data_IF_684364751795
#
_entry.id   IF_684364751795
#
_cell.length_a   1.000
_cell.length_b   1.000
_cell.length_c   1.000
_cell.angle_alpha   90.00
_cell.angle_beta   90.00
_cell.angle_gamma   90.00
#
_symmetry.space_group_name_H-M   'P 1'
#
loop_
_entity.id
_entity.type
_entity.pdbx_description
1 polymer ?
#
# COMPACT_ATOMS: atom_id res chain seq x y z
N UNK A 1 -0.65 24.43 -1.89
CA UNK A 1 -1.57 25.82 -2.41
C UNK A 1 -1.14 26.25 -3.32
N UNK A 2 -1.73 26.59 -4.49
CA UNK A 2 -1.12 27.85 -4.99
C UNK A 2 -2.01 29.39 -4.20
N UNK A 3 -1.36 30.04 -5.33
CA UNK A 3 -1.34 31.87 -4.35
C UNK A 3 -3.04 32.34 -4.31
N UNK A 4 -3.90 31.19 -4.88
CA UNK A 4 -5.37 32.12 -5.06
C UNK A 4 -6.46 31.26 -4.61
N UNK A 5 -5.93 29.79 -3.13
CA UNK A 5 -7.22 29.56 -2.65
C UNK A 5 -8.38 28.28 -2.95
N UNK A 6 -8.27 28.62 -4.31
CA UNK A 6 -9.23 27.64 -5.13
C UNK A 6 -8.55 25.99 -4.93
N UNK A 7 -9.47 25.12 -4.76
CA UNK A 7 -8.93 23.74 -4.79
C UNK A 7 -9.78 23.28 -6.23
N UNK A 8 -8.78 23.65 -7.23
CA UNK A 8 -8.95 22.74 -8.40
C UNK A 8 -9.08 21.30 -8.05
N UNK A 9 -10.00 21.31 -8.19
CA UNK A 9 -10.22 19.72 -7.80
C UNK A 9 -9.29 18.71 -8.79
N UNK A 10 -8.73 17.43 -8.22
CA UNK A 10 -8.50 16.60 -8.95
C UNK A 10 -8.53 16.21 -10.36
N UNK A 11 -7.89 16.27 -10.99
CA UNK A 11 -8.37 15.57 -12.61
C UNK A 11 -8.67 14.75 -12.66
N UNK A 12 -9.31 14.22 -13.28
CA UNK A 12 -9.89 12.38 -13.29
C UNK A 12 -8.88 11.68 -13.67
N UNK A 13 -8.41 10.71 -12.78
CA UNK A 13 -7.55 9.52 -12.95
C UNK A 13 -8.04 8.76 -14.42
N UNK A 14 -7.95 8.71 -15.53
CA UNK A 14 -7.78 8.07 -16.81
C UNK A 14 -7.42 7.29 -17.11
N UNK A 15 -7.67 5.98 -16.95
CA UNK A 15 -7.24 4.54 -17.26
C UNK A 15 -7.62 4.10 -18.66
N UNK A 16 -6.50 3.54 -19.09
CA UNK A 16 -7.05 3.02 -20.71
C UNK A 16 -8.12 2.07 -20.30
N UNK A 17 -8.78 1.85 -21.35
CA UNK A 17 -10.15 0.88 -21.20
C UNK A 17 -9.44 -0.90 -21.46
N UNK A 18 -10.38 -1.67 -20.43
CA UNK A 18 -10.22 -2.66 -20.52
C UNK A 18 -9.53 -3.05 -19.38
N UNK A 19 -8.55 -1.85 -18.38
CA UNK A 19 -8.03 -1.88 -17.07
C UNK A 19 -8.59 -2.34 -15.86
N UNK A 20 -8.89 -3.67 -16.00
CA UNK A 20 -10.09 -3.96 -14.70
C UNK A 20 -9.46 -5.43 -13.71
N UNK A 21 -8.04 -4.75 -13.13
CA UNK A 21 -7.18 -5.84 -12.54
C UNK A 21 -6.26 -4.85 -11.57
N UNK A 22 -5.49 -5.12 -10.17
CA UNK A 22 -5.03 -4.31 -9.49
C UNK A 22 -4.12 -5.76 -9.13
N UNK A 23 -2.76 -5.54 -9.52
CA UNK A 23 -1.94 -6.66 -8.80
C UNK A 23 -1.08 -5.90 -7.52
N UNK A 24 -1.66 -6.10 -6.33
CA UNK A 24 -0.86 -5.10 -5.32
C UNK A 24 0.31 -6.17 -4.29
N UNK A 25 1.14 -4.96 -4.07
CA UNK A 25 2.46 -5.72 -3.80
C UNK A 25 2.48 -5.47 -2.22
N UNK A 26 2.56 -6.17 -1.15
CA UNK A 26 3.08 -5.36 0.20
C UNK A 26 4.48 -6.09 0.42
N UNK A 27 5.64 -5.62 0.73
CA UNK A 27 6.62 -5.66 0.94
C UNK A 27 7.12 -4.94 2.29
N UNK A 28 7.78 -6.24 2.91
CA UNK A 28 8.63 -6.09 4.27
C UNK A 28 9.55 -4.68 4.60
N UNK A 29 9.42 -4.30 5.68
CA UNK A 29 10.24 -2.90 5.51
C UNK A 29 11.38 -3.63 6.60
N UNK A 30 12.65 -2.93 7.14
CA UNK A 30 13.65 -3.74 8.06
C UNK A 30 13.03 -3.47 9.53
N UNK A 31 13.00 -4.34 10.18
CA UNK A 31 11.95 -4.45 11.39
C UNK A 31 13.01 -3.77 12.14
N UNK A 32 14.47 -4.44 12.32
CA UNK A 32 15.16 -3.39 13.49
C UNK A 32 15.26 -2.29 13.08
N UNK A 33 15.25 -1.17 11.80
CA UNK A 33 15.79 -0.21 11.63
C UNK A 33 14.04 0.29 11.66
N UNK A 34 13.19 0.31 11.57
CA UNK A 34 11.49 0.61 12.32
C UNK A 34 11.74 0.83 13.33
N UNK A 35 12.33 -0.05 14.86
CA UNK A 35 12.17 -0.45 15.62
C UNK A 35 12.73 1.36 16.25
N UNK A 36 13.70 1.66 15.69
CA UNK A 36 14.32 3.63 16.02
C UNK A 36 13.77 4.14 15.57
N UNK A 37 12.13 4.12 15.43
CA UNK A 37 11.06 5.30 15.01
C UNK A 37 11.42 6.24 16.35
N UNK A 38 12.05 7.55 16.52
CA UNK A 38 11.58 8.76 14.95
C UNK A 38 13.16 8.34 14.16
N UNK A 39 14.08 8.11 14.64
CA UNK A 39 15.73 8.00 14.45
C UNK A 39 15.78 7.56 13.15
N UNK A 40 17.46 7.97 12.38
CA UNK A 40 17.31 7.90 10.91
C UNK A 40 17.59 6.46 10.09
N UNK A 41 18.09 5.88 11.51
CA UNK A 41 17.53 4.26 10.32
C UNK A 41 16.07 4.13 10.09
N UNK A 42 14.65 4.37 10.87
CA UNK A 42 13.87 4.24 10.41
C UNK A 42 13.52 4.75 9.30
N UNK A 43 14.13 6.04 8.76
CA UNK A 43 14.21 6.90 7.54
C UNK A 43 14.79 6.10 6.26
N UNK A 44 16.08 5.68 6.71
CA UNK A 44 16.50 4.65 5.75
C UNK A 44 15.46 3.38 5.22
N UNK A 45 15.11 2.41 6.40
CA UNK A 45 14.51 1.43 6.06
C UNK A 45 13.39 1.66 5.00
N UNK A 46 12.77 3.08 5.50
CA UNK A 46 11.48 3.31 4.54
C UNK A 46 12.24 4.03 3.50
N UNK A 47 13.12 4.24 2.72
CA UNK A 47 13.83 5.11 1.55
C UNK A 47 13.74 3.69 0.91
N UNK A 48 14.71 2.27 1.14
CA UNK A 48 14.86 1.37 0.87
C UNK A 48 13.87 0.71 0.28
N UNK A 49 12.63 1.08 1.20
CA UNK A 49 11.15 0.43 0.88
C UNK A 49 10.68 1.17 -0.29
N UNK A 50 10.94 2.14 -0.75
CA UNK A 50 10.83 3.04 -2.09
C UNK A 50 11.27 2.62 -3.05
N UNK A 51 12.39 2.59 -2.79
CA UNK A 51 13.00 1.57 -4.11
C UNK A 51 13.08 0.22 -4.26
N UNK A 52 12.55 -0.72 -3.42
CA UNK A 52 12.28 -1.90 -3.90
C UNK A 52 11.18 -1.81 -4.42
N UNK A 53 10.09 -0.76 -4.29
CA UNK A 53 8.87 -0.83 -4.97
C UNK A 53 9.18 0.17 -6.34
N UNK A 54 9.96 0.59 -6.47
CA UNK A 54 9.90 0.98 -8.06
C UNK A 54 10.71 0.22 -9.05
N UNK A 55 11.98 -0.50 -8.53
CA UNK A 55 12.32 -2.28 -8.89
C UNK A 55 10.94 -3.29 -9.09
N UNK A 56 10.33 -3.78 -8.70
CA UNK A 56 9.68 -4.58 -8.70
C UNK A 56 8.70 -4.38 -9.53
N UNK A 57 7.85 -3.25 -9.33
CA UNK A 57 7.09 -2.59 -10.14
C UNK A 57 7.23 -2.65 -12.00
N UNK A 58 8.73 -2.39 -11.82
CA UNK A 58 9.56 -2.23 -13.32
C UNK A 58 9.72 -3.22 -14.00
N UNK A 59 9.96 -4.61 -13.15
CA UNK A 59 10.29 -5.81 -13.33
C UNK A 59 8.90 -6.10 -13.77
N UNK A 60 7.73 -6.61 -12.91
CA UNK A 60 6.54 -6.60 -13.11
C UNK A 60 5.69 -6.44 -14.17
N UNK A 61 5.72 -4.70 -14.62
CA UNK A 61 5.12 -4.28 -15.91
C UNK A 61 5.63 -4.71 -17.01
N UNK A 62 6.98 -4.66 -16.92
CA UNK A 62 7.55 -5.30 -18.42
C UNK A 62 7.20 -6.57 -18.61
N UNK A 63 6.76 -7.61 -17.68
CA UNK A 63 6.23 -9.05 -17.76
C UNK A 63 5.38 -8.80 -18.35
N UNK A 64 4.46 -8.54 -17.37
CA UNK A 64 3.30 -8.43 -18.11
C UNK A 64 3.26 -7.57 -19.61
N UNK A 65 4.00 -6.66 -20.03
CA UNK A 65 3.41 -6.26 -21.24
C UNK A 65 4.21 -6.96 -22.03
N UNK A 66 5.28 -7.54 -21.71
CA UNK A 66 5.88 -8.97 -22.71
C UNK A 66 4.71 -9.91 -22.85
N UNK A 67 3.74 -10.11 -22.35
CA UNK A 67 3.02 -11.30 -22.39
C UNK A 67 1.45 -10.76 -23.26
N UNK A 68 1.50 -9.10 -23.86
CA UNK A 68 0.89 -8.57 -24.36
C UNK A 68 0.01 -8.01 -23.97
N UNK A 69 -0.32 -7.72 -22.65
CA UNK A 69 -1.05 -6.72 -22.19
C UNK A 69 -0.76 -5.85 -21.15
N UNK A 70 -1.67 -5.13 -21.27
CA UNK A 70 -1.55 -3.24 -20.56
C UNK A 70 -0.68 -3.25 -19.37
N UNK A 71 0.05 -2.69 -18.79
CA UNK A 71 0.67 -2.65 -17.17
C UNK A 71 1.08 -1.34 -16.47
N UNK A 72 0.12 -0.55 -15.86
CA UNK A 72 0.17 0.88 -15.53
C UNK A 72 0.64 0.51 -13.67
N UNK A 73 2.06 0.71 -14.05
CA UNK A 73 2.77 0.87 -12.38
C UNK A 73 2.76 1.63 -11.93
N UNK A 74 2.08 1.78 -10.27
CA UNK A 74 2.24 2.91 -9.45
C UNK A 74 2.57 2.67 -8.06
N UNK A 75 3.79 3.55 -7.84
CA UNK A 75 4.16 3.91 -5.89
C UNK A 75 2.94 4.00 -4.89
N UNK A 76 2.64 5.09 -4.57
CA UNK A 76 2.12 5.82 -3.59
C UNK A 76 0.87 6.84 -4.71
N UNK A 77 1.19 6.80 -5.72
CA UNK A 77 0.37 7.79 -6.91
C UNK A 77 -0.92 7.04 -7.12
N UNK A 78 -1.83 7.61 -7.97
CA UNK A 78 -3.05 7.33 -8.95
C UNK A 78 -4.19 6.44 -8.28
N UNK A 79 -4.13 5.71 -7.34
CA UNK A 79 -5.45 5.03 -5.97
C UNK A 79 -4.71 4.68 -4.46
N UNK A 80 -5.58 4.51 -4.27
CA UNK A 80 -5.41 4.25 -2.08
C UNK A 80 -4.88 2.78 -2.53
N UNK A 81 -3.84 2.95 -1.81
CA UNK A 81 -3.04 1.34 -1.66
C UNK A 81 -3.72 0.56 -0.67
N UNK A 82 -4.35 1.41 0.41
CA UNK A 82 -4.45 0.37 1.42
C UNK A 82 -6.20 -0.11 1.10
N UNK A 83 -6.78 0.22 0.48
CA UNK A 83 -8.30 -0.57 0.49
C UNK A 83 -8.01 -1.39 -0.92
N UNK A 84 -7.33 -1.38 -1.75
CA UNK A 84 -6.54 -2.62 -3.01
C UNK A 84 -6.22 -3.47 -2.39
N UNK A 85 -5.20 -3.18 -1.06
CA UNK A 85 -4.23 -4.68 -0.65
C UNK A 85 -5.68 -5.05 0.30
N UNK A 86 -6.44 -4.72 1.40
CA UNK A 86 -7.38 -5.57 1.92
C UNK A 86 -8.08 -5.99 1.05
N UNK A 87 -8.89 -5.28 -0.36
CA UNK A 87 -9.28 -6.70 -1.48
C UNK A 87 -8.48 -7.67 -1.42
N UNK A 88 -7.11 -7.34 -2.27
CA UNK A 88 -6.43 -8.40 -2.16
C UNK A 88 -6.31 -9.48 -1.62
N UNK A 89 -6.79 -9.44 -0.06
CA UNK A 89 -6.55 -10.42 1.03
C UNK A 89 -5.12 -10.26 2.13
N UNK A 90 -4.40 -9.40 1.75
CA UNK A 90 -3.28 -8.93 2.04
C UNK A 90 -3.30 -8.73 3.51
N UNK A 91 -4.11 -7.92 3.89
CA UNK A 91 -4.07 -7.46 5.62
C UNK A 91 -5.48 -6.61 5.65
N UNK A 92 -5.37 -6.15 6.80
CA UNK A 92 -6.65 -5.13 7.54
C UNK A 92 -6.28 -3.47 7.59
N UNK A 93 -7.18 -3.19 8.02
CA UNK A 93 -6.43 -1.34 8.29
C UNK A 93 -6.68 -1.64 9.77
N UNK A 94 -5.28 -1.05 10.29
CA UNK A 94 -5.19 -0.54 11.95
C UNK A 94 -5.30 0.96 12.27
N UNK A 95 -5.47 0.81 13.53
CA UNK A 95 -6.12 2.08 14.29
C UNK A 95 -4.86 3.39 13.89
N UNK A 96 -3.90 2.75 13.40
CA UNK A 96 -2.53 3.56 13.02
C UNK A 96 -2.88 4.41 11.95
N UNK A 97 -4.24 3.46 10.96
CA UNK A 97 -4.14 4.31 9.64
C UNK A 97 -3.51 3.87 8.31
N UNK A 98 -2.58 2.65 9.05
CA UNK A 98 -1.76 1.82 8.04
C UNK A 98 -2.35 0.56 7.93
N UNK A 99 -1.98 -0.71 6.46
CA UNK A 99 -2.40 -1.67 6.45
C UNK A 99 -1.90 -2.10 7.63
N UNK A 100 -1.85 -3.59 8.05
CA UNK A 100 -1.33 -4.39 9.01
C UNK A 100 -1.05 -6.05 8.24
N UNK A 101 -0.55 -6.18 8.05
CA UNK A 101 -0.39 -7.74 7.50
C UNK A 101 -0.14 -9.23 8.81
N UNK A 102 -0.97 -10.34 8.49
CA UNK A 102 -0.66 -11.04 9.78
C UNK A 102 1.02 -11.60 9.41
N UNK A 103 2.06 -11.18 8.94
CA UNK A 103 3.58 -11.51 8.57
C UNK A 103 4.26 -10.36 9.36
N UNK A 104 3.88 -9.42 8.75
CA UNK A 104 4.70 -8.33 9.01
C UNK A 104 4.25 -7.30 9.88
N UNK A 105 3.07 -6.84 10.42
CA UNK A 105 2.16 -6.14 10.89
C UNK A 105 2.16 -5.11 10.21
N UNK A 106 2.13 -3.97 10.91
CA UNK A 106 2.10 -2.44 9.79
C UNK A 106 3.84 -2.47 8.93
N UNK A 107 4.62 -2.82 8.88
CA UNK A 107 6.06 -2.64 8.53
C UNK A 107 6.26 -3.21 7.21
N UNK A 108 5.24 -2.75 6.44
CA UNK A 108 5.09 -3.05 4.86
C UNK A 108 4.99 -1.48 4.43
N UNK A 109 5.55 -1.53 2.81
CA UNK A 109 5.23 -0.72 2.02
C UNK A 109 4.72 -1.32 0.95
N UNK A 110 3.62 -0.77 0.23
CA UNK A 110 2.41 -1.32 -0.59
C UNK A 110 2.76 -0.71 -1.82
N UNK A 111 2.71 -1.07 -2.88
CA UNK A 111 2.66 -0.40 -4.32
C UNK A 111 1.98 -1.59 -4.91
N UNK A 112 1.61 -1.00 -6.28
CA UNK A 112 0.37 -1.82 -7.07
C UNK A 112 0.38 -1.50 -9.06
N UNK A 113 0.34 -2.49 -9.46
CA UNK A 113 -0.34 -2.36 -11.11
C UNK A 113 -1.49 -2.99 -11.70
N UNK A 114 -1.61 -1.94 -12.19
CA UNK A 114 -3.33 -1.92 -12.86
C UNK A 114 -2.87 -2.42 -14.16
N UNK A 115 -3.43 -3.54 -14.65
CA UNK A 115 -3.65 -4.49 -15.82
C UNK A 115 -5.03 -4.81 -16.67
N UNK A 116 -5.41 -4.99 -17.48
CA UNK A 116 -5.87 -5.87 -18.16
C UNK A 116 -5.90 -7.51 -18.34
N UNK A 117 -4.89 -7.51 -18.07
CA UNK A 117 -3.95 -9.27 -17.53
C UNK A 117 -5.65 -10.23 -16.82
N UNK A 118 -5.69 -11.18 -17.48
CA UNK A 118 -6.51 -11.90 -16.78
C UNK A 118 -5.85 -12.71 -15.77
N UNK A 119 -6.69 -12.67 -14.62
CA UNK A 119 -6.28 -12.76 -13.12
C UNK A 119 -7.59 -13.62 -12.57
N UNK A 120 -7.01 -14.40 -11.74
CA UNK A 120 -7.88 -14.81 -10.96
C UNK A 120 -7.95 -13.87 -9.59
N UNK A 121 -9.10 -13.65 -8.69
CA UNK A 121 -9.00 -12.74 -7.73
C UNK A 121 -8.88 -13.34 -6.45
N UNK A 122 -8.09 -12.48 -5.81
CA UNK A 122 -7.83 -12.79 -4.23
C UNK A 122 -9.07 -12.38 -3.56
N UNK A 123 -9.39 -12.85 -2.67
CA UNK A 123 -10.79 -12.38 -1.37
C UNK A 123 -10.28 -12.10 -0.63
N UNK A 124 -10.81 -10.55 0.32
CA UNK A 124 -10.74 -10.03 1.36
C UNK A 124 -10.35 -10.90 2.52
N UNK A 125 -9.57 -11.32 3.15
CA UNK A 125 -8.93 -11.85 5.06
C UNK A 125 -10.39 -11.41 5.67
N UNK A 126 -11.01 -11.92 5.80
CA UNK A 126 -12.46 -11.15 6.57
C UNK A 126 -12.15 -11.83 7.85
N UNK A 127 -12.03 -12.85 8.87
CA UNK A 127 -11.56 -13.36 9.59
C UNK A 127 -10.20 -12.19 10.03
N UNK A 128 -9.34 -11.73 9.15
CA UNK A 128 -8.45 -11.25 10.17
C UNK A 128 -8.59 -9.82 9.96
N UNK A 129 -9.69 -9.14 9.21
CA UNK A 129 -10.23 -7.80 9.39
C UNK A 129 -11.19 -7.65 10.53
N UNK A 130 -11.66 -9.10 10.91
CA UNK A 130 -12.30 -8.93 12.22
C UNK A 130 -11.94 -8.90 13.39
N UNK A 131 -10.39 -9.85 13.67
CA UNK A 131 -9.81 -9.74 14.36
C UNK A 131 -9.20 -8.97 14.96
N UNK A 132 -8.88 -8.19 14.22
CA UNK A 132 -7.44 -7.10 13.83
C UNK A 132 -8.74 -5.86 14.15
N UNK A 133 -9.75 -5.45 13.68
CA UNK A 133 -10.69 -4.45 14.55
C UNK A 133 -10.97 -5.05 15.52
N UNK A 134 -11.17 -5.77 16.15
CA UNK A 134 -11.42 -6.25 17.80
C UNK A 134 -10.33 -5.82 18.56
N UNK A 135 -9.25 -6.28 18.01
CA UNK A 135 -8.21 -6.10 18.88
C UNK A 135 -7.74 -4.67 18.93
N UNK A 136 -8.22 -3.75 17.82
CA UNK A 136 -7.86 -2.34 17.91
C UNK A 136 -8.65 -1.41 18.70
N UNK A 137 -9.91 -1.99 18.75
CA UNK A 137 -10.96 -1.41 19.98
C UNK A 137 -10.18 -0.97 20.86
N UNK A 138 -9.54 -1.85 21.71
CA UNK A 138 -9.58 -2.15 23.33
C UNK A 138 -7.69 -1.05 23.19
N UNK A 139 -6.80 -1.75 22.42
CA UNK A 139 -5.23 -1.59 22.41
C UNK A 139 -5.09 -0.15 22.52
N UNK A 140 -5.45 0.87 21.88
CA UNK A 140 -4.72 1.79 21.69
C UNK A 140 -3.48 2.42 22.09
N UNK A 141 -2.29 1.48 21.92
CA UNK A 141 -0.83 1.60 22.28
C UNK A 141 -0.34 2.99 20.76
N UNK A 142 -0.59 2.49 19.71
CA UNK A 142 -0.40 3.62 18.97
C UNK A 142 -0.92 4.73 18.81
N UNK A 143 -2.00 5.03 19.27
CA UNK A 143 -2.57 6.53 19.96
C UNK A 143 -1.93 7.01 21.34
N UNK A 144 -1.23 5.92 22.18
CA UNK A 144 -0.99 6.58 23.46
C UNK A 144 0.83 6.69 23.39
N UNK A 145 1.30 6.26 21.96
CA UNK A 145 2.89 6.60 21.78
C UNK A 145 3.28 7.63 21.05
N UNK A 146 2.27 8.24 19.90
CA UNK A 146 2.19 9.18 18.96
C UNK A 146 2.54 10.77 19.87
N UNK A 147 3.46 11.11 19.31
CA UNK A 147 4.59 12.19 19.12
C UNK A 147 3.70 13.71 19.20
N UNK A 148 2.84 13.89 18.25
CA UNK A 148 2.08 14.66 17.96
C UNK A 148 0.26 15.15 18.08
N UNK A 149 0.36 14.56 19.30
CA UNK A 149 -1.22 14.61 19.90
C UNK A 149 -2.14 15.62 19.49
#
# INVERSE_FOLDING_TARGET
KRSNGQFLGSYPINLPQGTNRAIVIAMEMDSPGLSTTPALPACAATGLGYSKMAFIISCLGEFIRNLGYQAIQCGNDTALSIPLAIDAGLGALGRNGLLVTPEYGSGVRICKVFTDLPLVLDEPNLDFISKLSNFCKNCYQCAEICETK
#
